data_IF_078684398541
#
_entry.id   IF_078684398541
#
_cell.length_a   1.000
_cell.length_b   1.000
_cell.length_c   1.000
_cell.angle_alpha   90.00
_cell.angle_beta   90.00
_cell.angle_gamma   90.00
#
_symmetry.space_group_name_H-M   'P 1'
#
loop_
_entity.id
_entity.type
_entity.pdbx_description
1 polymer ?
#
# COMPACT_ATOMS: atom_id res chain seq x y z
N UNK A 1 6.40 -11.28 -5.30
CA UNK A 1 6.36 -11.59 -3.74
C UNK A 1 7.37 -10.56 -2.91
N UNK A 2 6.99 -9.81 -2.06
CA UNK A 2 8.43 -9.27 -1.31
C UNK A 2 9.23 -9.98 -0.77
N UNK A 3 9.12 -10.06 0.77
CA UNK A 3 9.85 -11.13 1.41
C UNK A 3 9.27 -12.13 2.43
N UNK A 4 9.51 -12.93 1.92
CA UNK A 4 8.99 -14.58 2.33
C UNK A 4 8.71 -15.07 4.17
N UNK A 5 9.58 -13.80 4.53
CA UNK A 5 9.38 -13.74 6.12
C UNK A 5 9.08 -12.32 6.83
N UNK A 6 9.26 -11.15 5.85
CA UNK A 6 8.46 -9.98 6.22
C UNK A 6 7.66 -9.18 7.07
N UNK A 7 6.42 -10.28 7.24
CA UNK A 7 5.90 -10.29 8.03
C UNK A 7 5.96 -10.40 9.42
N UNK A 8 7.12 -11.49 9.54
CA UNK A 8 7.59 -11.86 10.73
C UNK A 8 8.50 -10.73 11.31
N UNK A 9 9.41 -10.05 10.49
CA UNK A 9 10.10 -9.04 10.79
C UNK A 9 9.81 -7.49 10.62
N UNK A 10 8.80 -7.37 10.47
CA UNK A 10 8.04 -6.33 10.30
C UNK A 10 7.21 -5.63 10.90
N UNK A 11 7.02 -5.04 11.80
CA UNK A 11 5.70 -4.87 12.81
C UNK A 11 4.83 -4.12 11.71
N UNK A 12 3.44 -3.90 11.39
CA UNK A 12 2.56 -3.39 10.71
C UNK A 12 2.39 -1.76 11.34
N UNK A 13 2.68 -1.16 10.17
CA UNK A 13 2.65 0.37 10.78
C UNK A 13 1.54 1.19 9.71
N UNK A 14 0.38 1.58 10.10
CA UNK A 14 -0.40 2.49 9.50
C UNK A 14 0.43 4.28 9.56
N UNK A 15 -0.25 5.06 8.59
CA UNK A 15 0.02 6.13 8.44
C UNK A 15 -0.67 7.03 9.77
N UNK A 16 0.04 7.55 10.46
CA UNK A 16 -0.85 8.33 11.34
C UNK A 16 -1.47 9.18 10.83
N UNK A 17 -2.75 9.99 11.51
CA UNK A 17 -3.49 11.00 11.66
C UNK A 17 -2.62 12.42 12.22
N UNK A 18 -2.90 12.99 10.92
CA UNK A 18 -2.51 14.27 11.56
C UNK A 18 -3.03 15.00 13.04
N UNK A 19 -2.61 15.72 13.71
CA UNK A 19 -2.85 15.91 14.37
C UNK A 19 -4.86 16.89 14.44
N UNK A 20 -5.47 16.77 14.83
CA UNK A 20 -7.07 17.03 14.79
C UNK A 20 -6.88 18.41 14.42
N UNK A 21 -6.26 19.23 15.50
CA UNK A 21 -6.62 20.91 15.73
C UNK A 21 -6.08 21.51 14.47
N UNK A 22 -4.41 21.00 13.73
CA UNK A 22 -4.02 21.13 12.46
C UNK A 22 -4.98 21.11 11.24
N UNK A 23 -5.63 20.27 11.40
CA UNK A 23 -6.87 19.48 10.05
C UNK A 23 -7.77 20.62 10.32
N UNK A 24 -7.95 21.25 11.14
CA UNK A 24 -9.33 21.94 11.01
C UNK A 24 -8.96 23.69 10.42
N UNK A 25 -7.51 23.69 9.84
CA UNK A 25 -7.05 25.08 9.46
C UNK A 25 -6.80 25.05 7.89
N UNK A 26 -7.15 23.72 7.74
CA UNK A 26 -6.90 23.53 5.99
C UNK A 26 -7.57 22.60 5.29
N UNK A 27 -7.02 21.67 3.70
CA UNK A 27 -7.80 21.09 3.29
C UNK A 27 -6.97 19.88 3.12
N UNK A 28 -5.76 19.91 3.45
CA UNK A 28 -4.92 18.87 3.22
C UNK A 28 -5.09 17.54 3.78
N UNK A 29 -4.27 16.61 3.03
CA UNK A 29 -4.57 15.15 3.70
C UNK A 29 -4.63 14.80 4.96
N UNK A 30 -5.37 13.94 5.55
CA UNK A 30 -6.03 13.44 6.94
C UNK A 30 -4.53 13.52 7.30
N UNK A 31 -3.47 11.91 6.85
CA UNK A 31 -2.92 11.29 7.18
C UNK A 31 -1.43 11.70 6.90
N UNK A 32 -0.53 11.67 8.10
CA UNK A 32 1.21 12.03 7.28
C UNK A 32 1.63 10.63 6.69
N UNK A 33 2.42 11.14 5.53
CA UNK A 33 2.92 10.28 4.51
C UNK A 33 4.05 9.44 5.45
N UNK A 34 4.33 8.00 5.28
CA UNK A 34 5.38 7.27 5.80
C UNK A 34 6.88 7.86 5.10
N UNK A 35 7.68 7.67 5.07
CA UNK A 35 9.08 7.36 5.05
C UNK A 35 9.54 6.57 3.78
N UNK A 36 10.25 7.03 3.24
CA UNK A 36 10.89 5.74 1.95
C UNK A 36 11.12 4.41 2.31
N UNK A 37 11.54 4.60 3.07
CA UNK A 37 12.38 3.16 3.91
C UNK A 37 11.23 2.25 4.88
N UNK A 38 10.18 3.31 5.55
CA UNK A 38 9.14 2.11 5.98
C UNK A 38 8.39 2.00 5.20
N UNK A 39 8.27 2.35 3.69
CA UNK A 39 6.98 1.92 2.97
C UNK A 39 7.47 0.57 2.14
N UNK A 40 8.54 0.47 2.00
CA UNK A 40 9.59 -0.59 1.52
C UNK A 40 9.20 -1.62 2.56
N UNK A 41 9.88 -1.14 3.68
CA UNK A 41 9.74 -2.30 4.83
C UNK A 41 8.07 -2.82 5.11
N UNK A 42 7.08 -2.28 4.53
CA UNK A 42 5.31 -2.54 4.69
C UNK A 42 5.25 -2.88 3.33
N UNK A 43 5.56 -2.92 2.63
CA UNK A 43 5.34 -3.68 1.30
C UNK A 43 6.46 -4.71 1.47
N UNK A 44 7.52 -5.04 1.81
CA UNK A 44 7.87 -6.31 2.62
C UNK A 44 7.06 -7.44 3.37
N UNK A 45 6.19 -6.71 3.86
CA UNK A 45 5.21 -7.86 4.18
C UNK A 45 4.42 -8.80 3.47
N UNK A 46 4.11 -8.28 2.30
CA UNK A 46 3.12 -8.93 1.26
C UNK A 46 3.99 -10.06 1.22
N UNK A 47 3.40 -11.28 1.14
CA UNK A 47 4.31 -12.76 1.60
C UNK A 47 3.82 -13.60 -0.04
N UNK A 48 2.62 -12.82 -0.36
CA UNK A 48 1.62 -13.14 -1.83
C UNK A 48 1.22 -14.78 -1.50
N UNK A 49 0.27 -14.67 -0.57
CA UNK A 49 -0.02 -16.07 0.23
C UNK A 49 -0.65 -16.52 -0.92
N UNK A 50 -0.11 -17.60 -1.71
CA UNK A 50 -0.78 -18.55 -2.38
C UNK A 50 -2.30 -18.32 -3.30
N UNK A 51 -3.53 -17.99 -1.95
CA UNK A 51 -4.94 -17.20 -2.47
C UNK A 51 -4.99 -16.65 -1.43
N UNK A 52 -4.58 -15.04 -1.74
CA UNK A 52 -4.40 -13.72 -1.35
C UNK A 52 -6.02 -13.28 -1.46
N UNK A 53 -6.47 -12.97 -0.37
CA UNK A 53 -7.71 -12.20 0.07
C UNK A 53 -7.75 -10.80 -1.31
N UNK A 54 -7.00 -10.59 -1.62
CA UNK A 54 -6.67 -9.14 -1.96
C UNK A 54 -6.50 -9.71 -3.81
N UNK A 55 -7.06 -10.75 -4.36
CA UNK A 55 -6.68 -11.45 -5.61
C UNK A 55 -7.81 -12.11 -5.37
N UNK A 56 -9.02 -12.53 -4.65
CA UNK A 56 -9.31 -13.20 -4.38
C UNK A 56 -11.54 -12.64 -5.10
N UNK A 57 -11.68 -13.34 -6.14
CA UNK A 57 -13.23 -12.41 -6.16
C UNK A 57 -13.88 -11.64 -4.80
N UNK A 58 -13.65 -11.73 -3.84
CA UNK A 58 -14.20 -10.87 -2.97
C UNK A 58 -13.06 -9.94 -2.33
N UNK A 59 -12.08 -9.97 -2.96
CA UNK A 59 -10.91 -9.21 -2.84
C UNK A 59 -10.78 -7.62 -3.60
N UNK A 60 -10.17 -7.08 -4.11
CA UNK A 60 -10.17 -5.42 -4.82
C UNK A 60 -10.67 -5.78 -5.98
N UNK A 61 -11.67 -5.19 -6.24
CA UNK A 61 -13.23 -5.22 -7.23
C UNK A 61 -12.20 -4.85 -8.90
N UNK A 62 -11.08 -3.93 -8.77
CA UNK A 62 -10.38 -3.26 -9.59
C UNK A 62 -9.60 -4.89 -10.39
N UNK A 63 -9.63 -5.66 -9.20
CA UNK A 63 -8.38 -6.92 -9.37
C UNK A 63 -6.70 -6.05 -9.65
N UNK A 64 -6.52 -5.07 -8.81
CA UNK A 64 -5.32 -5.11 -8.40
C UNK A 64 -3.51 -5.93 -8.22
N UNK A 65 -2.80 -5.45 -9.03
CA UNK A 65 -1.64 -6.58 -9.01
C UNK A 65 -1.03 -6.26 -7.62
N UNK A 66 -1.88 -5.89 -6.44
CA UNK A 66 -1.08 -5.75 -5.24
C UNK A 66 0.17 -6.34 -4.73
N UNK A 67 0.20 -7.66 -4.93
CA UNK A 67 1.33 -8.37 -4.50
C UNK A 67 2.71 -8.52 -5.54
N UNK A 68 2.34 -7.76 -6.69
CA UNK A 68 3.51 -7.27 -7.97
C UNK A 68 4.00 -6.23 -7.34
N UNK A 69 3.39 -5.12 -7.27
CA UNK A 69 3.58 -3.70 -6.87
C UNK A 69 4.12 -3.67 -5.61
N UNK A 70 3.80 -4.46 -4.35
CA UNK A 70 4.60 -5.16 -3.30
C UNK A 70 6.24 -5.15 -3.32
N UNK A 71 6.24 -6.60 -4.09
CA UNK A 71 7.40 -6.99 -4.62
C UNK A 71 8.40 -5.75 -5.09
N UNK A 72 7.92 -5.22 -6.23
CA UNK A 72 8.24 -4.02 -6.63
C UNK A 72 8.98 -2.88 -6.04
N UNK A 73 8.25 -2.39 -5.07
CA UNK A 73 8.69 -1.92 -3.65
C UNK A 73 9.60 -2.34 -3.01
N UNK A 74 9.42 -3.09 -2.37
CA UNK A 74 10.42 -3.70 -1.34
C UNK A 74 11.98 -3.68 -2.26
N UNK A 75 11.56 -4.49 -3.38
CA UNK A 75 12.91 -4.55 -3.73
C UNK A 75 13.73 -2.78 -4.63
N UNK A 76 13.03 -1.78 -3.88
CA UNK A 76 13.26 -0.35 -4.49
C UNK A 76 12.84 0.18 -5.94
N UNK A 77 12.05 -0.32 -6.91
CA UNK A 77 11.59 -0.22 -7.91
C UNK A 77 10.53 0.38 -8.47
N UNK A 78 10.63 1.82 -7.36
CA UNK A 78 9.40 2.46 -7.60
C UNK A 78 8.26 2.65 -8.67
N UNK A 79 9.27 3.30 -9.56
CA UNK A 79 9.03 3.30 -11.17
C UNK A 79 7.61 2.39 -12.06
N UNK A 80 8.42 1.10 -11.70
CA UNK A 80 7.80 0.05 -12.17
C UNK A 80 6.62 -0.45 -11.21
N UNK A 81 6.51 -0.19 -9.74
CA UNK A 81 5.67 -0.01 -9.00
C UNK A 81 4.62 0.45 -9.17
N UNK A 82 4.90 1.94 -9.72
CA UNK A 82 4.22 2.62 -10.57
C UNK A 82 3.34 2.28 -11.55
N UNK A 83 4.12 2.23 -12.31
CA UNK A 83 3.52 1.56 -13.84
C UNK A 83 2.27 0.05 -13.51
N UNK A 84 2.90 -1.11 -12.71
CA UNK A 84 2.02 -1.74 -12.30
C UNK A 84 0.78 -1.25 -11.77
N UNK A 85 1.01 -0.82 -10.77
CA UNK A 85 -0.37 0.38 -10.05
C UNK A 85 -1.28 0.74 -11.13
N UNK A 86 -0.99 1.17 -11.91
CA UNK A 86 -1.71 2.63 -12.99
C UNK A 86 -2.36 1.14 -13.97
N UNK A 87 -1.29 0.25 -14.46
CA UNK A 87 -2.43 -0.70 -15.35
C UNK A 87 -4.17 -1.06 -14.90
N UNK A 88 -4.37 -0.97 -13.35
CA UNK A 88 -5.62 -1.83 -13.39
C UNK A 88 -6.34 -0.33 -12.68
N UNK A 89 -5.43 0.74 -11.79
CA UNK A 89 -6.24 1.98 -10.79
C UNK A 89 -5.80 3.15 -11.82
N UNK A 90 -6.41 3.41 -12.45
CA UNK A 90 -6.33 4.50 -13.32
C UNK A 90 -6.19 5.58 -11.98
N UNK A 91 -6.67 5.76 -11.12
CA UNK A 91 -7.32 7.13 -9.95
C UNK A 91 -6.77 6.63 -8.60
N UNK A 92 -5.61 6.05 -8.71
CA UNK A 92 -5.27 5.51 -7.20
C UNK A 92 -4.93 6.34 -5.88
N UNK A 93 -4.79 7.59 -6.23
CA UNK A 93 -5.01 8.43 -5.29
C UNK A 93 -5.98 8.77 -4.65
N UNK A 94 -7.53 8.50 -5.33
CA UNK A 94 -8.31 8.89 -4.76
C UNK A 94 -8.78 7.34 -4.41
N UNK A 95 -8.92 6.23 -4.73
CA UNK A 95 -8.99 4.64 -4.47
C UNK A 95 -8.32 4.12 -3.09
N UNK A 96 -7.01 4.69 -2.82
CA UNK A 96 -6.17 4.65 -1.98
C UNK A 96 -6.51 4.61 -0.91
N UNK A 97 -7.17 6.37 -0.56
CA UNK A 97 -7.90 6.71 0.00
C UNK A 97 -8.97 6.67 0.88
N UNK A 98 -9.96 5.78 0.10
CA UNK A 98 -11.02 5.46 0.61
C UNK A 98 -11.41 3.81 0.74
N UNK A 99 -10.48 3.36 0.01
CA UNK A 99 -10.66 2.17 0.46
C UNK A 99 -10.55 1.37 1.99
N UNK A 100 -11.90 0.18 2.02
CA UNK A 100 -12.29 -0.28 3.34
C UNK A 100 -10.78 -1.11 3.70
N UNK A 101 -10.24 -1.58 2.81
CA UNK A 101 -9.44 -2.56 2.66
C UNK A 101 -8.31 -2.15 3.25
N UNK A 102 -7.75 -2.28 4.95
CA UNK A 102 -6.44 -1.68 4.94
C UNK A 102 -5.54 -2.60 5.57
#
# INVERSE_FOLDING_TARGET
MGKATGFLEYGRKENPFRDAGERLHDYADLHTAQGTEERHCQAGRCMSCGVPFCQSSFGCPLHNLIPEWNDLLWRGEEREALERLLETAPFPEFTGRVCPAL
#
